data_IF_754681922190
#
_entry.id   IF_754681922190
#
_cell.length_a   1.000
_cell.length_b   1.000
_cell.length_c   1.000
_cell.angle_alpha   90.00
_cell.angle_beta   90.00
_cell.angle_gamma   90.00
#
_symmetry.space_group_name_H-M   'P 1'
#
loop_
_entity.id
_entity.type
_entity.pdbx_description
1 polymer ?
#
# COMPACT_ATOMS: atom_id res chain seq x y z
N UNK A 1 1.16 -12.01 -8.38
CA UNK A 1 1.35 -10.71 -8.31
C UNK A 1 0.79 -9.33 -8.74
N UNK A 2 0.46 -8.33 -8.08
CA UNK A 2 -0.20 -7.16 -8.20
C UNK A 2 1.11 -5.99 -9.06
N UNK A 3 0.35 -5.62 -10.10
CA UNK A 3 1.57 -4.90 -10.85
C UNK A 3 0.25 -3.53 -11.24
N UNK A 4 1.04 -2.16 -11.28
CA UNK A 4 0.37 -1.14 -11.62
C UNK A 4 0.68 -0.95 -12.97
N UNK A 5 0.17 -0.49 -13.77
CA UNK A 5 0.32 -0.08 -15.25
C UNK A 5 -0.69 1.48 -15.39
N UNK A 6 0.11 2.12 -16.63
CA UNK A 6 -0.73 3.15 -17.12
C UNK A 6 -0.03 3.11 -18.68
N UNK A 7 -1.23 4.12 -19.46
CA UNK A 7 -0.95 3.92 -20.74
C UNK A 7 -1.36 5.43 -21.51
N UNK A 8 -1.22 5.48 -22.49
CA UNK A 8 -1.85 7.12 -22.95
C UNK A 8 -3.18 7.03 -23.09
N UNK A 9 -3.95 5.33 -23.22
CA UNK A 9 -5.38 5.45 -23.84
C UNK A 9 -5.76 4.96 -21.94
N UNK A 10 -5.37 4.73 -20.79
CA UNK A 10 -5.56 4.44 -19.56
C UNK A 10 -4.79 5.04 -18.70
N UNK A 11 -5.65 5.78 -17.32
CA UNK A 11 -5.10 5.98 -16.08
C UNK A 11 -4.22 4.68 -15.69
N UNK A 12 -3.85 5.12 -14.50
CA UNK A 12 -2.74 3.65 -13.67
C UNK A 12 -3.95 2.98 -12.87
N UNK A 13 -3.83 2.09 -13.51
CA UNK A 13 -4.41 1.05 -12.42
C UNK A 13 -3.43 -0.01 -12.55
N UNK A 14 -3.90 -1.06 -11.19
CA UNK A 14 -3.48 -2.20 -10.60
C UNK A 14 -3.85 -3.50 -11.49
N UNK A 15 -3.27 -4.61 -12.07
CA UNK A 15 -3.58 -5.54 -12.91
C UNK A 15 -3.01 -6.53 -11.73
N UNK A 16 -3.80 -7.43 -11.76
CA UNK A 16 -3.41 -8.92 -11.58
C UNK A 16 -2.22 -10.24 -12.11
N UNK A 17 -1.64 -10.18 -11.81
CA UNK A 17 -0.73 -11.64 -12.90
C UNK A 17 -0.47 -12.77 -11.60
N UNK A 18 -0.40 -13.75 -12.36
CA UNK A 18 -0.10 -15.20 -12.13
C UNK A 18 1.13 -15.92 -12.61
N UNK A 19 1.83 -16.50 -11.74
CA UNK A 19 3.31 -17.61 -12.56
C UNK A 19 2.65 -18.46 -11.68
N UNK A 20 3.28 -20.01 -12.20
CA UNK A 20 3.44 -20.94 -10.71
C UNK A 20 4.71 -21.09 -10.23
N UNK A 21 5.80 -20.41 -10.31
CA UNK A 21 6.82 -20.35 -9.56
C UNK A 21 7.33 -18.94 -8.99
N UNK A 22 7.97 -18.44 -8.08
CA UNK A 22 7.97 -16.75 -7.91
C UNK A 22 8.99 -16.23 -9.13
N UNK A 23 9.95 -17.16 -9.51
CA UNK A 23 10.74 -16.37 -10.68
C UNK A 23 9.71 -15.98 -12.09
N UNK A 24 8.76 -16.63 -12.17
CA UNK A 24 7.95 -16.45 -13.24
C UNK A 24 7.82 -17.36 -14.75
N UNK A 25 7.45 -17.30 -15.71
CA UNK A 25 7.15 -15.96 -15.52
C UNK A 25 6.11 -15.51 -15.43
N UNK A 26 5.72 -14.37 -15.42
CA UNK A 26 3.85 -13.72 -15.28
C UNK A 26 3.42 -13.70 -16.29
N UNK A 27 1.88 -14.10 -15.97
CA UNK A 27 0.93 -13.33 -17.48
C UNK A 27 0.19 -13.23 -16.52
N UNK A 28 -0.72 -12.04 -17.61
CA UNK A 28 -2.18 -11.61 -17.16
C UNK A 28 -3.16 -12.95 -16.63
N UNK A 29 -3.84 -12.53 -15.38
CA UNK A 29 -4.95 -12.93 -14.65
C UNK A 29 -5.99 -12.79 -14.61
N UNK A 30 -6.43 -10.80 -14.55
CA UNK A 30 -7.34 -10.71 -14.73
C UNK A 30 -7.10 -9.93 -16.68
N UNK A 31 -8.44 -9.24 -16.65
CA UNK A 31 -8.45 -9.05 -18.44
C UNK A 31 -7.67 -7.53 -18.40
N UNK A 32 -7.78 -6.65 -17.22
CA UNK A 32 -6.84 -5.30 -17.41
C UNK A 32 -6.76 -5.27 -15.79
N UNK A 33 -6.43 -3.96 -15.42
CA UNK A 33 -6.97 -3.27 -14.04
C UNK A 33 -8.17 -3.64 -13.46
N UNK A 34 -7.95 -4.14 -12.22
CA UNK A 34 -9.01 -4.16 -11.32
C UNK A 34 -9.31 -3.42 -10.14
N UNK A 35 -8.72 -2.20 -10.64
CA UNK A 35 -9.11 -0.53 -9.57
C UNK A 35 -9.93 0.09 -10.82
N UNK A 36 -11.08 1.05 -10.11
CA UNK A 36 -12.25 1.93 -10.72
C UNK A 36 -11.06 2.51 -12.10
N UNK A 37 -11.70 2.40 -13.50
CA UNK A 37 -11.04 2.69 -14.82
C UNK A 37 -10.99 4.53 -14.75
N UNK A 38 -11.52 5.21 -13.82
CA UNK A 38 -11.91 6.75 -13.88
C UNK A 38 -10.45 7.44 -12.75
N UNK A 39 -10.34 6.46 -11.61
CA UNK A 39 -9.04 7.00 -10.91
C UNK A 39 -7.77 6.60 -11.12
N UNK A 40 -6.75 7.60 -11.07
CA UNK A 40 -5.27 7.16 -10.94
C UNK A 40 -4.51 6.10 -9.48
N UNK A 41 -4.83 5.00 -10.03
CA UNK A 41 -4.43 4.02 -9.07
C UNK A 41 -3.44 3.04 -8.96
N UNK A 42 -2.60 3.32 -7.65
CA UNK A 42 -1.21 2.26 -7.41
C UNK A 42 -0.88 1.50 -6.39
N UNK A 43 -0.06 0.64 -6.21
CA UNK A 43 0.56 0.10 -5.24
C UNK A 43 -0.48 -0.67 -4.25
N UNK A 44 -1.48 -2.00 -5.68
CA UNK A 44 -2.14 -2.39 -5.04
C UNK A 44 -1.31 -3.88 -4.17
N UNK A 45 -1.76 -4.43 -2.94
CA UNK A 45 -1.39 -5.37 -2.23
C UNK A 45 -2.72 -6.53 -2.04
N UNK A 46 -2.01 -7.29 -1.77
CA UNK A 46 -3.06 -8.60 -1.47
C UNK A 46 -3.42 -8.90 0.07
N UNK A 47 -4.47 -8.86 0.50
CA UNK A 47 -5.17 -9.19 2.02
C UNK A 47 -5.91 -10.45 1.53
N UNK A 48 -6.09 -11.43 2.82
CA UNK A 48 -7.48 -12.47 2.70
C UNK A 48 -8.00 -11.71 4.54
N UNK A 49 -9.16 -11.71 4.46
CA UNK A 49 -10.12 -11.57 5.77
C UNK A 49 -9.73 -12.67 6.47
N UNK A 50 -10.42 -12.51 8.08
CA UNK A 50 -10.30 -13.97 8.84
C UNK A 50 -11.45 -14.93 8.14
N UNK A 51 -12.26 -14.43 7.60
CA UNK A 51 -13.38 -15.24 6.99
C UNK A 51 -13.30 -15.39 5.69
N UNK A 52 -11.62 -15.25 5.00
CA UNK A 52 -11.36 -15.61 3.94
C UNK A 52 -11.65 -15.28 2.29
N UNK A 53 -12.42 -13.92 2.38
CA UNK A 53 -12.45 -12.96 1.76
C UNK A 53 -11.35 -12.56 1.27
N UNK A 54 -11.13 -12.69 -0.38
CA UNK A 54 -10.18 -11.72 -0.65
C UNK A 54 -10.13 -10.50 -1.18
N UNK A 55 -9.02 -9.17 -0.34
CA UNK A 55 -8.84 -8.30 -0.80
C UNK A 55 -7.70 -7.64 -1.92
N UNK A 56 -8.23 -6.37 -2.58
CA UNK A 56 -6.78 -5.79 -2.85
C UNK A 56 -7.10 -4.40 -1.78
N UNK A 57 -5.62 -3.99 -1.64
CA UNK A 57 -5.84 -2.49 -0.96
C UNK A 57 -5.13 -1.46 -1.92
N UNK A 58 -5.07 -0.70 -1.85
CA UNK A 58 -4.44 0.20 -2.95
C UNK A 58 -4.59 1.72 -2.31
N UNK A 59 -3.86 2.40 -3.23
CA UNK A 59 -3.65 4.14 -3.35
C UNK A 59 -4.46 4.35 -4.22
N UNK A 60 -5.63 5.62 -4.19
CA UNK A 60 -5.97 6.70 -4.95
C UNK A 60 -5.28 7.19 -4.86
N UNK A 61 -4.40 7.83 -6.00
CA UNK A 61 -3.58 8.43 -6.08
C UNK A 61 -3.52 10.05 -5.74
N UNK A 62 -2.48 10.75 -4.99
CA UNK A 62 -2.78 11.86 -4.52
C UNK A 62 -3.14 13.09 -5.91
N UNK A 63 -2.09 13.53 -6.90
CA UNK A 63 -2.06 14.00 -7.63
C UNK A 63 -3.52 14.15 -8.43
N UNK A 64 -4.35 13.38 -8.56
CA UNK A 64 -5.94 13.24 -8.70
C UNK A 64 -6.95 13.56 -7.07
N UNK A 65 -6.37 12.97 -6.22
CA UNK A 65 -7.33 13.31 -5.03
C UNK A 65 -7.05 14.51 -3.84
N UNK A 66 -6.18 14.82 -4.52
CA UNK A 66 -5.29 16.01 -3.21
C UNK A 66 -4.72 15.21 -2.34
N UNK A 67 -5.62 14.83 -1.44
CA UNK A 67 -5.16 13.88 -0.14
C UNK A 67 -5.18 12.66 -0.82
N UNK A 68 -3.91 12.01 -0.78
CA UNK A 68 -3.80 10.27 -1.31
C UNK A 68 -4.97 9.68 -0.37
N UNK A 69 -5.38 8.37 -0.97
CA UNK A 69 -6.16 8.15 -0.60
C UNK A 69 -5.95 6.30 -0.30
N UNK A 70 -5.98 5.44 0.28
CA UNK A 70 -5.48 4.17 0.89
C UNK A 70 -7.04 3.44 1.05
N UNK A 71 -7.20 2.63 0.00
CA UNK A 71 -8.47 1.97 -0.15
C UNK A 71 -8.99 0.63 -0.21
N UNK A 72 -9.99 -0.18 0.27
CA UNK A 72 -9.44 -1.99 0.25
C UNK A 72 -11.06 -2.00 -0.81
N UNK A 73 -10.81 -3.05 -1.70
CA UNK A 73 -11.93 -3.62 -2.38
C UNK A 73 -11.46 -5.28 -2.62
N UNK A 74 -13.17 -5.52 -2.45
CA UNK A 74 -13.01 -7.08 -2.13
C UNK A 74 -12.76 -7.18 -3.33
N UNK A 75 -12.05 -8.75 -3.85
CA UNK A 75 -11.94 -8.95 -5.04
C UNK A 75 -13.02 -10.67 -5.52
N UNK A 76 -12.86 -11.34 -6.37
CA UNK A 76 -13.38 -12.99 -6.69
C UNK A 76 -12.56 -13.64 -5.97
N UNK A 77 -13.47 -14.80 -5.69
CA UNK A 77 -12.13 -16.02 -5.06
C UNK A 77 -11.20 -16.52 -6.14
N UNK A 78 -11.71 -16.43 -7.34
CA UNK A 78 -10.23 -16.58 -8.07
C UNK A 78 -9.52 -15.39 -8.77
N UNK A 79 -9.86 -14.56 -8.06
CA UNK A 79 -8.91 -12.95 -7.77
C UNK A 79 -8.89 -12.63 -9.51
N UNK A 80 -9.47 -13.12 -10.45
CA UNK A 80 -9.70 -12.02 -11.82
C UNK A 80 -10.34 -10.84 -11.97
N UNK A 81 -10.82 -10.40 -10.48
CA UNK A 81 -12.27 -9.51 -10.94
C UNK A 81 -12.07 -9.09 -9.26
N UNK A 82 -13.23 -7.29 -9.40
CA UNK A 82 -13.64 -6.60 -8.24
C UNK A 82 -14.68 -7.72 -8.05
N UNK A 83 -14.95 -8.08 -6.85
CA UNK A 83 -16.24 -8.37 -6.02
C UNK A 83 -17.03 -7.36 -5.35
N UNK A 84 -16.92 -5.66 -5.79
CA UNK A 84 -17.64 -4.84 -4.72
C UNK A 84 -16.63 -3.27 -5.25
N UNK A 85 -17.29 -2.64 -4.78
CA UNK A 85 -16.89 -1.51 -4.78
C UNK A 85 -15.46 -0.78 -3.83
N UNK A 86 -14.62 -0.16 -4.46
CA UNK A 86 -14.11 0.72 -3.28
C UNK A 86 -14.44 1.35 -2.07
N UNK A 87 -13.74 0.96 -1.01
CA UNK A 87 -14.24 1.67 0.21
C UNK A 87 -12.85 2.24 1.07
N UNK A 88 -12.83 3.00 1.45
CA UNK A 88 -12.06 4.55 1.83
C UNK A 88 -11.59 3.46 3.64
N UNK A 89 -10.35 3.22 3.31
CA UNK A 89 -9.51 3.03 4.78
C UNK A 89 -9.12 4.13 5.80
N UNK A 90 -8.25 5.47 4.99
CA UNK A 90 -7.99 6.58 5.22
C UNK A 90 -7.40 7.02 3.92
N UNK A 91 -7.17 8.85 4.97
CA UNK A 91 -6.21 9.44 3.85
C UNK A 91 -4.96 9.86 4.72
N UNK A 92 -4.20 10.63 3.79
CA UNK A 92 -2.70 10.48 4.04
C UNK A 92 -2.71 12.11 5.21
N UNK A 93 -3.92 12.60 5.08
CA UNK A 93 -3.64 14.16 6.07
C UNK A 93 -4.09 13.81 7.76
N UNK A 94 -4.80 12.40 7.45
CA UNK A 94 -5.02 12.07 9.17
C UNK A 94 -3.94 11.57 9.71
N UNK A 95 -2.81 11.23 8.95
CA UNK A 95 -1.81 11.11 9.97
C UNK A 95 -1.06 12.50 10.41
N UNK A 96 -0.60 12.67 12.16
CA UNK A 96 -0.34 13.84 12.83
C UNK A 96 1.28 14.40 11.71
N UNK A 97 1.85 13.42 11.58
CA UNK A 97 3.01 13.20 11.03
C UNK A 97 3.57 13.45 9.56
N UNK A 98 2.27 13.45 8.46
CA UNK A 98 2.47 13.68 7.39
C UNK A 98 2.33 14.99 6.90
N UNK A 99 3.01 15.21 5.81
CA UNK A 99 3.32 16.44 5.33
C UNK A 99 2.63 16.66 4.10
N UNK A 100 2.30 18.44 3.50
CA UNK A 100 1.70 18.31 2.19
C UNK A 100 3.34 18.44 1.46
N UNK A 101 3.18 18.27 0.01
CA UNK A 101 4.39 18.15 -0.88
C UNK A 101 3.64 18.37 -2.13
N UNK A 102 4.48 19.26 -3.34
CA UNK A 102 4.72 19.83 -3.97
C UNK A 102 5.38 18.89 -5.25
N UNK A 103 4.11 18.90 -6.16
CA UNK A 103 4.57 18.20 -7.56
C UNK A 103 5.27 18.87 -8.63
N UNK A 104 6.20 18.55 -9.42
CA UNK A 104 6.71 19.39 -10.30
C UNK A 104 5.65 20.13 -11.21
N UNK A 105 4.40 19.49 -11.62
CA UNK A 105 2.94 20.10 -11.96
C UNK A 105 2.54 21.61 -11.14
N UNK A 106 2.82 22.08 -10.40
CA UNK A 106 2.51 22.87 -9.61
C UNK A 106 1.03 22.41 -8.32
N UNK A 107 0.81 21.04 -8.42
CA UNK A 107 -0.28 20.08 -7.68
C UNK A 107 0.44 20.18 -6.24
N UNK A 108 -0.24 20.52 -5.36
CA UNK A 108 0.47 20.14 -3.69
C UNK A 108 -1.17 18.73 -3.58
N UNK A 109 -0.24 18.26 -2.19
CA UNK A 109 -1.00 17.45 -1.88
C UNK A 109 -0.47 16.26 -1.22
N UNK A 110 -1.01 15.94 0.08
CA UNK A 110 -0.66 14.64 0.47
C UNK A 110 -0.22 13.36 0.03
N UNK A 111 0.79 12.54 0.02
CA UNK A 111 0.98 11.22 -0.42
C UNK A 111 0.48 10.35 0.00
N UNK A 112 0.14 9.22 -0.35
CA UNK A 112 -0.02 7.55 0.18
C UNK A 112 0.94 6.73 -0.46
N UNK A 113 1.71 5.92 -0.61
CA UNK A 113 2.16 4.58 -1.11
C UNK A 113 2.19 3.45 -0.14
N UNK A 114 2.49 2.75 -1.31
CA UNK A 114 2.95 1.30 -0.61
C UNK A 114 2.38 0.50 0.56
N UNK A 115 0.57 0.62 0.40
CA UNK A 115 0.13 0.38 1.43
C UNK A 115 0.35 -1.73 1.90
N UNK A 116 0.08 -2.02 2.61
CA UNK A 116 0.52 -3.46 2.85
C UNK A 116 0.07 -3.62 4.41
N UNK A 117 -0.66 -4.49 4.56
CA UNK A 117 -1.51 -5.37 5.30
C UNK A 117 -0.84 -6.82 6.54
N UNK A 118 -0.84 -6.30 7.71
CA UNK A 118 0.14 -7.34 8.53
C UNK A 118 -0.67 -7.31 9.94
N UNK A 119 -1.43 -8.86 9.74
CA UNK A 119 -1.82 -9.37 11.18
C UNK A 119 -0.71 -9.34 12.85
N UNK A 120 -0.92 -8.67 13.09
CA UNK A 120 0.17 -8.89 14.77
C UNK A 120 -0.21 -9.51 15.46
N UNK A 121 0.58 -10.48 16.13
CA UNK A 121 0.68 -12.03 17.05
C UNK A 121 -0.77 -11.65 18.09
N UNK A 122 -0.51 -10.35 18.55
CA UNK A 122 -2.31 -9.41 19.64
C UNK A 122 -3.87 -10.12 18.54
N UNK A 123 -3.49 -10.17 17.33
CA UNK A 123 -4.46 -10.48 16.51
C UNK A 123 -5.21 -8.71 15.88
N UNK A 124 -4.23 -8.25 16.16
CA UNK A 124 -4.27 -6.42 15.57
C UNK A 124 -4.44 -6.26 13.85
N UNK A 125 -5.06 -5.86 13.28
CA UNK A 125 -4.79 -5.68 11.94
C UNK A 125 -4.00 -4.51 11.63
N UNK A 126 -3.21 -4.37 11.32
CA UNK A 126 -2.01 -3.21 10.69
C UNK A 126 -1.70 -2.78 9.47
N UNK A 127 -1.83 -1.55 8.80
CA UNK A 127 -1.47 -0.99 7.68
C UNK A 127 -0.33 -0.40 7.98
N UNK A 128 0.93 -1.06 7.05
CA UNK A 128 1.74 -0.54 6.49
C UNK A 128 1.45 0.86 4.89
N UNK A 129 1.78 1.65 5.60
CA UNK A 129 1.88 2.99 4.10
C UNK A 129 2.95 3.79 4.33
N UNK A 130 2.83 4.51 3.22
CA UNK A 130 4.29 5.45 3.29
C UNK A 130 3.41 7.20 2.68
N UNK A 131 4.31 8.15 3.19
CA UNK A 131 4.13 9.30 2.66
C UNK A 131 5.53 10.52 3.32
N UNK A 132 4.90 11.55 2.84
CA UNK A 132 6.27 12.64 3.06
C UNK A 132 5.77 13.33 4.46
N UNK A 133 7.09 13.39 5.59
CA UNK A 133 6.99 13.82 6.76
C UNK A 133 7.87 15.05 6.90
N UNK A 134 7.96 15.95 8.14
CA UNK A 134 9.21 16.98 7.99
C UNK A 134 10.34 16.73 7.54
N UNK A 135 11.00 15.29 7.73
CA UNK A 135 12.29 14.75 7.55
C UNK A 135 12.45 13.78 6.40
N UNK A 136 11.55 13.75 5.45
CA UNK A 136 11.95 13.26 4.25
C UNK A 136 10.37 12.34 4.08
N UNK A 137 10.73 11.34 3.00
CA UNK A 137 9.92 10.04 2.94
C UNK A 137 10.15 9.24 4.77
N UNK A 138 8.50 8.56 4.97
CA UNK A 138 8.50 8.15 5.76
C UNK A 138 7.21 6.43 5.52
N UNK A 139 7.68 5.82 6.35
CA UNK A 139 6.85 4.74 6.60
C UNK A 139 6.33 4.84 7.98
N UNK A 140 4.75 4.92 7.70
CA UNK A 140 3.68 5.14 8.41
C UNK A 140 3.02 4.09 8.91
N UNK A 141 2.47 3.82 10.15
CA UNK A 141 1.85 2.83 10.24
C UNK A 141 -0.12 2.86 10.96
N UNK A 142 -0.56 2.53 10.88
CA UNK A 142 -1.97 2.36 11.09
C UNK A 142 -2.46 0.62 11.50
N UNK A 143 -3.79 1.08 12.64
CA UNK A 143 -4.53 0.19 13.57
C UNK A 143 -5.75 0.09 13.04
N UNK A 144 -6.18 -1.14 12.32
CA UNK A 144 -7.81 -1.08 12.67
C UNK A 144 -8.25 -1.41 13.99
N UNK A 145 -9.23 -0.90 14.86
CA UNK A 145 -9.93 -0.96 15.72
C UNK A 145 -10.68 -2.27 16.16
N UNK A 146 -11.05 -2.79 14.94
CA UNK A 146 -11.64 -4.06 15.13
C UNK A 146 -11.33 -5.36 14.81
N UNK A 147 -10.09 -5.05 14.71
CA UNK A 147 -8.73 -6.11 13.69
C UNK A 147 -9.24 -6.68 12.51
N UNK A 148 -10.16 -5.89 11.59
CA UNK A 148 -10.62 -6.71 10.40
C UNK A 148 -10.62 -5.13 9.25
N UNK A 149 -10.35 -5.60 7.86
CA UNK A 149 -10.05 -4.60 7.37
C UNK A 149 -11.57 -3.61 7.01
N UNK A 150 -12.28 -3.69 7.45
CA UNK A 150 -13.61 -2.78 7.34
C UNK A 150 -13.97 -1.63 8.93
N UNK A 151 -12.44 -2.32 9.60
CA UNK A 151 -12.76 -1.17 10.77
C UNK A 151 -11.90 -0.15 10.80
N UNK A 152 -12.04 0.63 11.35
CA UNK A 152 -11.64 2.64 11.36
C UNK A 152 -9.97 2.43 11.48
N UNK A 153 -9.52 2.43 10.90
CA UNK A 153 -7.77 2.93 10.75
C UNK A 153 -7.62 4.04 11.64
N UNK A 154 -6.71 3.75 12.73
CA UNK A 154 -6.29 4.87 13.70
C UNK A 154 -4.84 5.37 13.00
N UNK A 155 -4.07 6.38 12.99
CA UNK A 155 -2.54 6.53 12.53
C UNK A 155 -1.70 6.31 14.08
N UNK A 156 -0.55 5.49 13.64
CA UNK A 156 0.29 5.10 15.38
C UNK A 156 1.56 6.39 14.56
N UNK A 157 2.03 6.22 15.50
CA UNK A 157 3.79 6.95 14.88
C UNK A 157 4.52 5.72 14.09
N UNK A 158 5.21 6.99 13.31
CA UNK A 158 5.78 5.62 11.92
C UNK A 158 6.82 5.30 12.54
N UNK A 159 6.90 3.75 11.96
CA UNK A 159 8.09 2.96 12.22
C UNK A 159 9.54 3.52 11.43
N UNK A 160 9.42 4.05 10.53
CA UNK A 160 10.61 4.90 9.87
C UNK A 160 10.91 6.12 9.30
N UNK A 161 11.51 7.41 10.17
CA UNK A 161 11.33 8.69 9.77
C UNK A 161 12.68 9.36 9.28
N UNK A 162 13.48 8.24 8.62
CA UNK A 162 15.14 8.98 7.85
C UNK A 162 14.92 8.84 6.57
N UNK A 163 14.33 8.89 6.13
CA UNK A 163 14.19 9.81 4.27
C UNK A 163 14.60 8.11 3.89
N UNK A 164 12.76 7.47 3.91
CA UNK A 164 12.52 5.78 3.56
C UNK A 164 11.49 5.22 3.89
N UNK A 165 11.03 4.41 3.18
CA UNK A 165 9.35 4.02 3.44
C UNK A 165 9.38 2.77 2.08
N UNK A 166 8.02 2.55 1.48
CA UNK A 166 7.97 1.77 0.36
C UNK A 166 7.92 0.37 1.25
N UNK A 167 8.08 0.01 2.32
CA UNK A 167 8.34 -1.43 3.62
C UNK A 167 6.91 -2.07 3.19
N UNK A 168 7.72 -3.38 3.56
CA UNK A 168 6.69 -4.53 3.99
C UNK A 168 7.27 -5.16 5.25
N UNK A 169 6.52 -6.14 5.86
CA UNK A 169 7.30 -6.56 6.99
C UNK A 169 7.57 -8.08 6.38
N UNK A 170 8.15 -8.83 6.88
CA UNK A 170 8.43 -10.24 6.78
C UNK A 170 9.29 -10.99 8.01
N UNK A 171 8.83 -12.64 7.89
CA UNK A 171 9.49 -12.93 9.04
C UNK A 171 10.86 -13.98 8.57
N UNK A 172 11.96 -13.63 9.37
CA UNK A 172 13.61 -14.53 9.30
C UNK A 172 13.05 -15.81 9.48
N UNK A 173 14.06 -16.75 8.74
CA UNK A 173 13.90 -18.10 8.85
C UNK A 173 13.84 -18.49 10.37
N UNK A 174 14.68 -17.19 11.42
CA UNK A 174 14.80 -17.57 13.43
C UNK A 174 13.29 -17.22 13.28
N UNK A 175 12.43 -16.61 12.76
CA UNK A 175 10.84 -16.09 13.19
C UNK A 175 11.09 -14.62 14.13
N UNK A 176 12.00 -13.97 13.41
CA UNK A 176 11.71 -12.50 13.85
C UNK A 176 11.33 -11.85 12.77
N UNK A 177 10.25 -10.39 13.13
CA UNK A 177 9.98 -9.80 12.13
C UNK A 177 11.07 -8.67 11.83
N UNK A 178 10.92 -8.36 10.38
CA UNK A 178 11.75 -7.49 10.08
C UNK A 178 11.03 -6.63 8.97
N UNK A 179 11.49 -5.33 8.87
CA UNK A 179 11.01 -4.36 7.81
C UNK A 179 11.67 -4.14 6.69
N UNK A 180 11.30 -4.66 5.48
CA UNK A 180 12.50 -4.34 4.45
C UNK A 180 11.48 -2.64 3.78
N UNK A 181 12.59 -1.97 3.86
CA UNK A 181 11.77 -0.87 2.66
C UNK A 181 13.42 -0.19 2.11
N UNK A 182 12.89 0.67 1.46
CA UNK A 182 14.41 1.67 0.90
C UNK A 182 14.60 2.93 1.31
N UNK A 183 15.79 3.34 1.43
CA UNK A 183 16.71 4.48 2.04
C UNK A 183 17.63 4.66 1.54
N UNK A 184 18.23 6.56 1.26
CA UNK A 184 17.36 7.17 1.26
C UNK A 184 15.95 7.70 0.10
N UNK A 185 15.19 8.18 -0.05
CA UNK A 185 14.13 8.00 -1.06
C UNK A 185 14.92 9.68 -2.16
N UNK A 186 16.12 9.21 -2.65
CA UNK A 186 16.22 9.67 -3.61
C UNK A 186 16.44 9.34 -4.82
N UNK A 187 16.67 9.59 -6.11
CA UNK A 187 16.57 8.81 -7.21
C UNK A 187 17.78 8.43 -7.45
N UNK A 188 18.19 6.70 -7.63
CA UNK A 188 19.52 6.09 -8.13
C UNK A 188 20.43 5.81 -7.13
N UNK A 189 19.89 6.45 -5.58
CA UNK A 189 20.37 6.04 -4.70
C UNK A 189 19.35 5.41 -3.67
N UNK A 190 18.31 4.85 -3.85
CA UNK A 190 17.64 4.08 -3.03
C UNK A 190 18.58 2.83 -2.54
N UNK A 191 18.73 2.60 -1.50
CA UNK A 191 19.06 1.00 -1.42
C UNK A 191 17.96 0.22 -0.51
N UNK A 192 17.80 -0.94 -0.76
CA UNK A 192 17.35 -2.31 0.87
C UNK A 192 17.84 -1.70 1.83
N UNK A 193 16.97 -1.47 3.00
CA UNK A 193 17.24 -1.83 4.41
C UNK A 193 15.98 -2.66 5.05
N UNK A 194 16.75 -3.20 6.23
CA UNK A 194 16.27 -4.46 6.93
C UNK A 194 16.28 -4.19 8.48
N UNK A 195 15.11 -3.88 9.02
CA UNK A 195 14.97 -3.40 10.38
C UNK A 195 14.66 -4.46 10.98
N UNK A 196 14.65 -4.76 12.13
CA UNK A 196 14.19 -5.60 12.84
C UNK A 196 13.06 -4.61 13.79
N UNK A 197 11.92 -5.39 13.55
CA UNK A 197 10.47 -4.14 14.40
C UNK A 197 9.80 -5.65 15.52
N UNK A 198 9.42 -4.83 16.57
CA UNK A 198 8.45 -5.65 17.37
C UNK A 198 6.97 -4.82 17.11
N UNK A 199 5.81 -5.63 16.76
CA UNK A 199 4.84 -5.07 16.49
C UNK A 199 3.56 -5.80 17.13
#
# INVERSE_FOLDING_TARGET
MFASFKSEARRRGTAILRADCPAGPFRPWSEGPVTPAEWECLDGTFHVSADGIPYMVFCHEWVQAGDGEIHAMRLTQDLKAPAGKPFLLFRASEAPWSREVRHSSGISGYVTDGPFLWRGENGALLCLWSGFSGKGYAQGLAVSDNGEIDGHFTQLDPLFLEDGGHGMLFRTLEGKTCLALHSPNTHLLERPRFIPVRL
#
